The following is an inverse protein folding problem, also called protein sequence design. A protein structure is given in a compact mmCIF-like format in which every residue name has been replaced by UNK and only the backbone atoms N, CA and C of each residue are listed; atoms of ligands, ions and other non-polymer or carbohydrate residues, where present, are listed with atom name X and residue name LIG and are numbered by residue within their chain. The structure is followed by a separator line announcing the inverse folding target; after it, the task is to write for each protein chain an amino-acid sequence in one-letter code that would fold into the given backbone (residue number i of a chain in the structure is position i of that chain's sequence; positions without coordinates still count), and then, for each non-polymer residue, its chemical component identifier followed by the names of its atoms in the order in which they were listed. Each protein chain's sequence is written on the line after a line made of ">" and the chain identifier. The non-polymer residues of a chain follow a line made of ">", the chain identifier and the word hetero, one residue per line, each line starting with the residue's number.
data_IF_212586974871
#
_entry.id   IF_212586974871
#
_cell.length_a   1.000
_cell.length_b   1.000
_cell.length_c   1.000
_cell.angle_alpha   90.00
_cell.angle_beta   90.00
_cell.angle_gamma   90.00
#
_symmetry.space_group_name_H-M   'P 1'
#
loop_
_entity.id
_entity.type
_entity.pdbx_description
1 polymer ?
#
# COMPACT_ATOMS: atom_id res chain seq x y z
N UNK A 1 60.22 -17.06 -6.56
CA UNK A 1 60.32 -18.27 -5.54
C UNK A 1 59.16 -18.60 -5.09
N UNK A 2 58.56 -19.55 -5.47
CA UNK A 2 57.05 -20.06 -5.38
C UNK A 2 56.19 -19.72 -5.61
N UNK A 3 55.46 -20.39 -6.95
CA UNK A 3 54.78 -21.63 -7.28
C UNK A 3 53.74 -22.34 -6.13
N UNK A 4 52.41 -22.13 -6.53
CA UNK A 4 51.53 -22.71 -6.96
C UNK A 4 51.10 -23.82 -5.75
N UNK A 5 49.49 -23.63 -5.06
CA UNK A 5 49.02 -25.13 -4.90
C UNK A 5 47.76 -24.82 -5.91
N UNK A 6 46.99 -25.64 -6.23
CA UNK A 6 46.11 -25.54 -6.62
C UNK A 6 45.73 -27.15 -6.45
N UNK A 7 44.21 -27.38 -5.46
CA UNK A 7 43.64 -28.30 -5.35
C UNK A 7 42.34 -28.63 -4.65
N UNK A 8 41.26 -28.99 -5.59
CA UNK A 8 40.31 -29.52 -5.31
C UNK A 8 39.41 -29.38 -4.01
N UNK A 9 38.41 -28.69 -4.24
CA UNK A 9 36.63 -28.69 -3.80
C UNK A 9 35.74 -27.82 -4.72
N UNK A 10 36.36 -27.58 -6.34
CA UNK A 10 35.26 -27.13 -6.93
C UNK A 10 33.92 -27.50 -7.16
N UNK A 11 33.80 -28.81 -6.76
CA UNK A 11 32.78 -29.70 -7.59
C UNK A 11 31.58 -29.64 -6.82
N UNK A 12 31.40 -29.19 -5.44
CA UNK A 12 30.16 -29.64 -4.70
C UNK A 12 29.74 -28.52 -4.42
N UNK A 13 30.30 -27.10 -4.56
CA UNK A 13 29.31 -25.74 -4.25
C UNK A 13 28.72 -25.31 -5.36
N UNK A 14 28.76 -25.52 -6.51
CA UNK A 14 28.13 -25.52 -7.79
C UNK A 14 26.52 -26.32 -7.97
N UNK A 15 26.72 -27.45 -7.44
CA UNK A 15 25.68 -28.43 -7.13
C UNK A 15 24.34 -28.11 -6.45
N UNK A 16 25.15 -27.70 -4.79
CA UNK A 16 23.34 -27.36 -3.69
C UNK A 16 23.19 -25.97 -4.28
N UNK A 17 23.82 -24.99 -5.08
CA UNK A 17 22.97 -23.70 -5.65
C UNK A 17 21.74 -24.36 -6.41
N UNK A 18 21.88 -25.26 -7.54
CA UNK A 18 20.77 -26.07 -8.08
C UNK A 18 19.54 -26.26 -7.64
N UNK A 19 19.10 -26.02 -6.41
CA UNK A 19 17.35 -26.68 -5.99
C UNK A 19 16.92 -25.50 -4.60
N UNK A 20 17.45 -24.05 -5.62
CA UNK A 20 16.58 -23.08 -4.32
C UNK A 20 16.87 -21.28 -5.29
N UNK A 21 15.83 -21.74 -6.14
CA UNK A 21 14.97 -20.36 -6.98
C UNK A 21 14.43 -20.92 -8.42
N UNK A 22 13.55 -22.22 -8.11
CA UNK A 22 12.83 -22.49 -9.65
C UNK A 22 11.55 -22.25 -9.30
N UNK A 23 11.24 -20.61 -9.24
CA UNK A 23 10.26 -20.40 -9.67
C UNK A 23 10.55 -19.37 -10.69
N UNK A 24 10.18 -19.96 -12.05
CA UNK A 24 10.53 -19.39 -13.10
C UNK A 24 9.55 -17.58 -13.03
N UNK A 25 10.25 -16.57 -13.84
CA UNK A 25 9.18 -15.18 -13.69
C UNK A 25 7.41 -15.62 -14.44
N UNK A 26 7.71 -16.53 -15.68
CA UNK A 26 6.31 -16.65 -16.13
C UNK A 26 5.21 -17.56 -14.78
N UNK A 27 6.46 -18.56 -13.80
CA UNK A 27 5.40 -19.01 -12.70
C UNK A 27 4.45 -17.53 -11.97
N UNK A 28 5.29 -16.52 -11.42
CA UNK A 28 4.87 -15.64 -10.89
C UNK A 28 3.38 -15.04 -11.32
N UNK A 29 3.92 -14.50 -12.90
CA UNK A 29 2.49 -13.76 -13.58
C UNK A 29 1.35 -14.94 -13.73
N UNK A 30 1.73 -16.24 -13.64
CA UNK A 30 0.16 -16.85 -13.35
C UNK A 30 -0.32 -17.31 -12.06
N UNK A 31 0.56 -16.87 -11.20
CA UNK A 31 0.21 -16.70 -9.72
C UNK A 31 -1.06 -15.81 -9.79
N UNK A 32 -0.39 -14.39 -10.30
CA UNK A 32 -1.25 -13.14 -9.73
C UNK A 32 -2.30 -13.39 -10.99
N UNK A 33 -2.31 -13.37 -12.08
CA UNK A 33 -3.80 -13.93 -12.74
C UNK A 33 -4.50 -14.74 -12.03
N UNK A 34 -4.17 -15.54 -11.17
CA UNK A 34 -5.10 -16.41 -10.37
C UNK A 34 -5.58 -15.58 -9.47
N UNK A 35 -4.43 -14.95 -8.51
CA UNK A 35 -5.12 -14.36 -7.19
C UNK A 35 -6.32 -13.57 -8.00
N UNK A 36 -5.85 -12.42 -8.99
CA UNK A 36 -6.66 -11.34 -9.44
C UNK A 36 -8.03 -12.01 -9.78
N UNK A 37 -8.06 -13.19 -10.41
CA UNK A 37 -9.43 -14.21 -10.68
C UNK A 37 -10.35 -14.26 -9.45
N UNK A 38 -9.69 -14.58 -8.18
CA UNK A 38 -10.09 -15.00 -6.84
C UNK A 38 -11.00 -13.40 -6.44
N UNK A 39 -10.06 -12.45 -6.29
CA UNK A 39 -10.68 -11.27 -6.02
C UNK A 39 -11.76 -10.54 -7.20
N UNK A 40 -11.63 -10.83 -8.10
CA UNK A 40 -12.73 -10.20 -9.03
C UNK A 40 -14.08 -11.72 -8.94
N UNK A 41 -13.64 -12.34 -8.68
CA UNK A 41 -14.73 -13.45 -8.24
C UNK A 41 -15.54 -13.34 -7.13
N UNK A 42 -14.71 -12.74 -5.99
CA UNK A 42 -15.10 -12.54 -5.03
C UNK A 42 -16.54 -10.93 -5.27
N UNK A 43 -15.25 -10.03 -5.77
CA UNK A 43 -16.17 -8.78 -6.11
C UNK A 43 -17.78 -9.07 -7.18
N UNK A 44 -17.47 -9.82 -7.91
CA UNK A 44 -18.78 -9.96 -9.20
C UNK A 44 -19.64 -10.75 -7.70
N UNK A 45 -19.60 -11.40 -7.04
CA UNK A 45 -20.39 -11.77 -5.85
C UNK A 45 -21.19 -11.05 -4.92
N UNK A 46 -20.28 -10.23 -4.81
CA UNK A 46 -20.75 -8.50 -4.31
C UNK A 46 -21.76 -7.47 -5.12
N UNK A 47 -21.27 -7.78 -6.19
CA UNK A 47 -21.72 -7.07 -7.02
C UNK A 47 -21.43 -5.89 -7.40
N UNK A 48 -20.02 -5.84 -7.60
CA UNK A 48 -18.70 -4.89 -7.60
C UNK A 48 -18.24 -4.99 -9.01
N UNK A 49 -17.61 -4.09 -9.36
CA UNK A 49 -17.10 -4.10 -10.63
C UNK A 49 -15.90 -4.80 -10.81
N UNK A 50 -15.16 -5.55 -11.76
CA UNK A 50 -13.75 -6.19 -11.06
C UNK A 50 -12.78 -5.33 -11.45
N UNK A 51 -11.33 -5.06 -11.18
CA UNK A 51 -10.53 -4.62 -11.03
C UNK A 51 -9.55 -5.02 -11.87
N UNK A 52 -8.39 -4.22 -12.63
CA UNK A 52 -7.57 -4.81 -13.51
C UNK A 52 -6.11 -4.68 -12.73
N UNK A 53 -5.34 -5.67 -13.40
CA UNK A 53 -4.20 -5.88 -12.91
C UNK A 53 -3.43 -4.27 -13.20
N UNK A 54 -2.51 -3.42 -11.99
CA UNK A 54 -1.49 -2.79 -12.62
C UNK A 54 -0.15 -2.94 -12.64
N UNK A 55 0.24 -2.51 -13.16
CA UNK A 55 1.99 -2.56 -13.26
C UNK A 55 2.96 -2.00 -12.14
N UNK A 56 2.50 -1.43 -11.11
CA UNK A 56 3.04 -1.10 -9.90
C UNK A 56 3.96 -1.93 -9.28
N UNK A 57 5.05 -1.81 -9.37
CA UNK A 57 5.62 -2.94 -8.29
C UNK A 57 6.32 -2.72 -7.09
N UNK A 58 5.52 -2.00 -6.35
CA UNK A 58 5.36 -1.69 -5.20
C UNK A 58 5.40 -2.81 -4.53
N UNK A 59 4.09 -3.18 -4.63
CA UNK A 59 3.50 -4.70 -3.83
C UNK A 59 4.55 -5.70 -3.92
N UNK A 60 5.57 -6.25 -4.92
CA UNK A 60 6.09 -7.28 -5.80
C UNK A 60 7.18 -6.64 -4.48
N UNK A 61 8.28 -5.05 -4.23
CA UNK A 61 8.76 -5.26 -3.48
C UNK A 61 9.25 -5.55 -2.11
N UNK A 62 7.65 -5.28 -1.55
CA UNK A 62 7.13 -5.84 -0.46
C UNK A 62 6.81 -7.19 -0.32
N UNK A 63 6.72 -7.99 -1.17
CA UNK A 63 6.41 -9.05 -1.10
C UNK A 63 7.64 -9.52 -0.94
N UNK A 64 8.74 -9.31 -1.65
CA UNK A 64 10.50 -9.93 -1.74
C UNK A 64 10.82 -9.64 -0.31
N UNK A 65 10.51 -8.21 0.36
CA UNK A 65 11.17 -7.99 1.81
C UNK A 65 10.38 -8.96 2.50
N UNK A 66 9.32 -8.78 2.31
CA UNK A 66 8.56 -10.51 3.43
C UNK A 66 8.72 -11.54 3.83
N UNK A 67 9.22 -12.24 2.57
CA UNK A 67 9.70 -13.55 2.56
C UNK A 67 11.12 -13.34 2.95
N UNK A 68 12.18 -12.50 2.33
CA UNK A 68 13.40 -12.00 3.08
C UNK A 68 13.44 -11.87 4.82
N UNK A 69 12.63 -11.46 4.90
CA UNK A 69 12.53 -11.28 6.83
C UNK A 69 11.72 -11.89 7.79
N UNK A 70 10.57 -13.18 6.68
CA UNK A 70 10.23 -13.90 7.04
C UNK A 70 9.14 -13.04 8.32
N UNK A 71 8.79 -12.13 8.28
CA UNK A 71 8.09 -11.08 9.80
C UNK A 71 6.70 -10.02 8.65
N UNK A 72 5.65 -10.14 8.72
CA UNK A 72 4.99 -9.40 8.29
C UNK A 72 4.56 -8.40 9.17
N UNK A 73 4.72 -7.27 8.00
CA UNK A 73 4.71 -5.52 8.37
C UNK A 73 4.07 -4.71 7.27
N UNK A 74 3.11 -3.74 7.14
CA UNK A 74 2.61 -2.44 6.38
C UNK A 74 4.31 -1.80 5.88
N UNK A 75 5.40 -1.54 7.00
CA UNK A 75 6.46 -0.86 6.51
C UNK A 75 7.62 -1.82 5.84
N UNK A 76 8.50 -1.48 4.82
CA UNK A 76 9.09 -1.56 4.76
C UNK A 76 10.25 -2.11 6.10
N UNK A 77 11.41 -2.35 5.83
CA UNK A 77 12.64 -2.60 6.86
C UNK A 77 13.74 -0.90 7.31
N UNK A 78 13.22 -0.39 5.99
CA UNK A 78 13.73 1.01 6.09
C UNK A 78 12.52 1.94 6.46
N UNK A 79 11.59 1.40 6.83
CA UNK A 79 10.33 2.36 7.26
C UNK A 79 9.43 3.01 6.09
N UNK A 80 9.18 2.89 5.09
CA UNK A 80 8.25 3.03 4.25
C UNK A 80 6.87 2.66 4.55
N UNK A 81 5.82 3.65 4.51
CA UNK A 81 4.41 2.79 4.25
C UNK A 81 3.97 2.14 3.14
N UNK A 82 2.85 1.84 3.12
CA UNK A 82 2.55 1.45 1.45
C UNK A 82 1.89 2.70 0.49
N UNK A 83 1.85 3.94 0.94
CA UNK A 83 1.33 4.94 -0.06
C UNK A 83 2.85 5.97 -0.43
N UNK A 84 3.87 5.27 0.49
CA UNK A 84 5.60 6.34 -0.04
C UNK A 84 6.05 5.04 -0.99
N UNK A 85 6.04 4.04 -0.77
CA UNK A 85 6.27 3.12 -1.66
C UNK A 85 6.20 2.84 -2.69
N UNK A 86 4.51 3.12 -3.04
CA UNK A 86 3.65 3.10 -4.49
C UNK A 86 4.03 4.25 -5.04
N UNK A 87 4.63 5.36 -4.24
CA UNK A 87 4.72 6.66 -4.73
C UNK A 87 6.12 6.63 -5.61
N UNK A 88 6.89 6.12 -4.67
CA UNK A 88 8.48 5.91 -5.18
C UNK A 88 8.57 4.90 -5.88
N UNK A 89 7.97 3.70 -6.67
CA UNK A 89 7.67 3.32 -7.91
C UNK A 89 6.60 3.93 -9.00
N UNK A 90 6.40 5.02 -8.99
CA UNK A 90 5.63 6.02 -10.22
C UNK A 90 4.21 5.73 -9.94
N UNK A 91 3.73 5.01 -8.68
CA UNK A 91 2.39 5.06 -8.61
C UNK A 91 1.37 6.50 -8.47
N UNK A 92 0.31 6.50 -8.94
CA UNK A 92 -0.72 7.66 -9.54
C UNK A 92 -1.55 7.80 -8.81
N UNK A 93 -2.38 6.53 -8.63
CA UNK A 93 -3.39 6.46 -8.02
C UNK A 93 -3.54 6.64 -5.96
N UNK A 94 -4.61 6.65 -6.17
CA UNK A 94 -4.94 6.44 -4.22
C UNK A 94 -4.53 4.96 -3.83
N UNK A 95 -3.69 4.23 -2.66
CA UNK A 95 -3.78 3.15 -2.55
C UNK A 95 -3.85 2.68 -1.27
N UNK A 96 -4.76 1.57 -1.01
CA UNK A 96 -5.27 0.79 0.15
C UNK A 96 -4.15 -0.77 0.03
N UNK A 97 -3.91 -1.26 0.92
CA UNK A 97 -3.03 -2.67 0.73
C UNK A 97 -3.40 -3.59 1.74
N UNK A 98 -3.77 -4.48 1.04
CA UNK A 98 -3.54 -6.29 1.89
C UNK A 98 -2.72 -6.97 2.11
N UNK A 99 -2.00 -7.65 3.24
CA UNK A 99 -0.74 -8.57 3.49
C UNK A 99 -1.36 -9.91 3.97
N UNK A 100 -0.68 -10.99 3.01
CA UNK A 100 -1.21 -12.30 3.86
C UNK A 100 -0.07 -13.15 3.56
N UNK A 101 0.28 -14.06 4.94
CA UNK A 101 1.36 -14.50 5.09
C UNK A 101 0.80 -16.01 5.29
N UNK A 102 1.45 -16.74 4.57
CA UNK A 102 0.96 -18.22 5.42
C UNK A 102 2.86 -18.66 5.60
N UNK A 103 2.93 -19.38 7.01
CA UNK A 103 4.21 -20.08 6.90
C UNK A 103 4.21 -20.88 8.36
N UNK A 104 5.19 -21.65 8.63
CA UNK A 104 4.65 -22.83 9.68
C UNK A 104 5.61 -22.08 10.56
N UNK A 105 5.27 -21.90 11.56
CA UNK A 105 5.61 -21.25 12.86
C UNK A 105 5.59 -22.04 14.20
N UNK A 106 6.70 -21.98 15.26
CA UNK A 106 7.13 -22.67 16.26
C UNK A 106 6.16 -22.38 17.31
N UNK A 107 4.98 -22.86 18.08
CA UNK A 107 3.77 -22.43 18.93
C UNK A 107 4.50 -22.21 20.11
N UNK A 108 5.70 -21.85 20.57
CA UNK A 108 6.53 -21.82 21.65
C UNK A 108 7.40 -20.02 21.31
N UNK A 109 7.65 -19.93 20.14
CA UNK A 109 7.59 -18.24 20.04
C UNK A 109 6.30 -17.48 20.02
N UNK A 110 5.27 -17.96 20.40
CA UNK A 110 4.03 -17.55 20.66
C UNK A 110 4.03 -16.94 22.40
N UNK A 111 4.62 -17.70 22.99
CA UNK A 111 4.40 -17.87 24.61
C UNK A 111 5.53 -16.83 25.22
N UNK A 112 6.80 -16.79 24.40
CA UNK A 112 7.51 -15.28 24.76
C UNK A 112 7.50 -14.56 24.55
N UNK A 113 6.70 -13.95 24.01
CA UNK A 113 6.29 -12.08 24.22
C UNK A 113 6.09 -11.57 25.68
N UNK A 114 6.14 -12.16 26.51
CA UNK A 114 5.64 -12.46 28.24
C UNK A 114 7.26 -12.04 29.06
N UNK A 115 8.05 -12.68 28.36
CA UNK A 115 9.45 -13.39 29.06
C UNK A 115 10.16 -12.69 28.45
N UNK A 116 10.68 -11.75 28.63
CA UNK A 116 11.98 -10.99 27.93
C UNK A 116 13.47 -11.50 28.18
N UNK A 117 13.78 -12.74 29.10
CA UNK A 117 14.70 -12.84 29.31
C UNK A 117 15.02 -14.61 28.76
N UNK A 118 15.18 -15.66 27.83
CA UNK A 118 15.59 -15.89 27.14
C UNK A 118 15.46 -15.64 25.29
N UNK A 119 16.07 -14.80 24.75
CA UNK A 119 16.84 -14.53 23.72
C UNK A 119 17.66 -15.77 22.84
N UNK A 120 17.21 -17.23 23.43
CA UNK A 120 18.47 -17.83 22.63
C UNK A 120 17.41 -18.77 21.43
N UNK A 121 16.64 -18.63 20.37
CA UNK A 121 16.41 -19.67 19.40
C UNK A 121 15.51 -18.60 18.85
N UNK A 122 15.40 -17.25 18.15
CA UNK A 122 14.60 -17.13 17.13
C UNK A 122 14.81 -17.79 16.08
N UNK A 123 13.91 -19.01 15.82
CA UNK A 123 14.23 -19.65 14.29
C UNK A 123 13.06 -18.78 13.26
N UNK A 124 13.07 -18.68 12.64
CA UNK A 124 12.29 -18.25 11.17
C UNK A 124 11.82 -19.60 10.65
N UNK A 125 10.30 -19.07 10.64
CA UNK A 125 9.46 -20.53 9.95
C UNK A 125 9.99 -21.34 8.90
N UNK A 126 11.05 -21.07 7.91
CA UNK A 126 12.22 -21.92 7.12
C UNK A 126 12.70 -22.56 8.11
N UNK A 127 13.82 -22.12 8.96
CA UNK A 127 14.89 -22.54 9.58
C UNK A 127 13.91 -23.63 10.80
N UNK A 128 12.65 -23.77 11.18
CA UNK A 128 12.02 -24.53 11.99
C UNK A 128 12.00 -26.28 11.08
N UNK A 129 11.69 -26.20 10.21
CA UNK A 129 11.10 -27.02 8.94
C UNK A 129 12.72 -27.30 8.75
N UNK A 130 13.58 -27.39 8.99
CA UNK A 130 15.27 -27.35 7.99
C UNK A 130 15.85 -28.57 9.18
N UNK A 131 15.76 -27.87 10.58
CA UNK A 131 16.77 -28.11 12.17
C UNK A 131 16.50 -29.89 12.06
N UNK A 132 18.06 -30.43 12.01
CA UNK A 132 17.87 -31.87 12.60
C UNK A 132 17.05 -32.51 13.12
N UNK A 133 16.20 -31.51 14.41
CA UNK A 133 15.19 -32.41 14.88
C UNK A 133 13.87 -32.74 13.80
N UNK A 134 13.77 -33.41 13.47
CA UNK A 134 12.66 -33.89 12.21
C UNK A 134 11.41 -32.97 12.28
N UNK A 135 10.95 -31.74 12.01
CA UNK A 135 10.08 -31.79 11.59
C UNK A 135 9.46 -31.58 10.22
N UNK A 136 9.24 -32.81 9.57
CA UNK A 136 8.48 -32.61 7.88
C UNK A 136 7.45 -31.99 7.67
N UNK A 137 7.66 -30.35 7.23
CA UNK A 137 6.54 -29.48 6.87
C UNK A 137 6.42 -29.75 5.62
N UNK A 138 5.42 -29.93 4.95
CA UNK A 138 4.87 -29.77 3.80
C UNK A 138 5.26 -28.88 2.95
N UNK A 139 5.65 -29.10 1.53
CA UNK A 139 6.23 -27.88 0.91
C UNK A 139 4.70 -27.07 0.88
N UNK A 140 4.49 -25.60 0.91
CA UNK A 140 3.57 -24.44 0.55
C UNK A 140 3.11 -24.97 -1.04
N UNK A 141 1.78 -25.12 -1.06
CA UNK A 141 1.50 -24.51 -2.41
C UNK A 141 0.66 -23.88 -2.91
N UNK A 142 1.56 -22.68 -3.55
CA UNK A 142 1.43 -21.64 -3.72
C UNK A 142 -0.14 -20.88 -4.27
N UNK A 143 -0.63 -22.22 -5.27
CA UNK A 143 -2.16 -21.60 -5.78
C UNK A 143 -3.16 -22.30 -4.53
N UNK A 144 -2.93 -22.97 -3.38
CA UNK A 144 -4.07 -23.51 -2.08
C UNK A 144 -3.67 -22.07 -1.34
N UNK A 145 -2.23 -21.48 -1.38
CA UNK A 145 -2.25 -20.62 -0.56
C UNK A 145 -2.70 -18.95 -1.05
N UNK A 146 -2.93 -18.76 -2.22
CA UNK A 146 -3.57 -17.74 -2.17
C UNK A 146 -5.27 -18.39 -1.91
N UNK A 147 -5.83 -19.51 -2.50
CA UNK A 147 -6.93 -19.93 -1.93
C UNK A 147 -7.83 -19.24 -0.44
N UNK A 148 -6.74 -19.65 0.06
CA UNK A 148 -6.75 -19.88 1.46
C UNK A 148 -6.64 -18.17 2.30
N UNK A 149 -5.83 -17.21 1.69
CA UNK A 149 -5.54 -16.06 1.77
C UNK A 149 -7.07 -15.24 1.58
N UNK A 150 -7.06 -15.04 0.41
CA UNK A 150 -8.38 -14.94 -0.32
C UNK A 150 -9.41 -15.17 0.70
N UNK A 151 -9.61 -16.19 0.96
CA UNK A 151 -10.96 -16.69 1.63
C UNK A 151 -11.18 -16.45 3.25
N UNK A 152 -9.83 -16.23 3.73
CA UNK A 152 -9.22 -15.35 4.69
C UNK A 152 -10.00 -14.05 5.12
N UNK A 153 -8.93 -13.46 4.26
CA UNK A 153 -9.40 -12.25 3.91
C UNK A 153 -10.79 -11.59 3.08
N UNK A 154 -11.72 -12.13 3.05
CA UNK A 154 -13.36 -12.01 2.47
C UNK A 154 -13.70 -12.41 3.24
N UNK A 155 -13.74 -13.51 4.06
CA UNK A 155 -14.75 -14.68 4.57
C UNK A 155 -14.70 -14.68 5.78
N UNK A 156 -12.92 -14.68 6.96
CA UNK A 156 -13.03 -14.80 7.96
C UNK A 156 -12.43 -13.65 8.79
N UNK A 157 -12.27 -12.27 8.56
CA UNK A 157 -11.20 -11.19 8.72
C UNK A 157 -11.57 -10.35 9.88
N UNK A 158 -12.56 -10.56 10.47
CA UNK A 158 -13.22 -9.94 11.32
C UNK A 158 -11.90 -10.02 12.62
N UNK A 159 -12.04 -11.51 12.93
CA UNK A 159 -11.43 -12.01 14.36
C UNK A 159 -9.63 -11.38 14.15
N UNK A 160 -8.77 -11.32 12.95
CA UNK A 160 -7.30 -10.79 12.83
C UNK A 160 -7.32 -9.47 12.92
N UNK A 161 -8.53 -8.56 12.04
CA UNK A 161 -8.22 -7.71 11.32
C UNK A 161 -9.51 -6.58 11.04
N UNK A 162 -10.65 -7.18 12.18
CA UNK A 162 -11.82 -5.88 12.33
C UNK A 162 -12.37 -5.31 10.70
N UNK A 163 -12.72 -6.47 9.87
CA UNK A 163 -12.92 -6.65 8.14
C UNK A 163 -12.32 -5.70 7.43
N UNK A 164 -10.98 -5.04 7.68
CA UNK A 164 -10.03 -4.09 7.16
C UNK A 164 -9.56 -4.66 5.97
N UNK A 165 -9.43 -5.80 5.69
CA UNK A 165 -9.22 -6.66 4.35
C UNK A 165 -10.25 -6.45 3.78
N UNK A 166 -11.57 -7.36 4.04
CA UNK A 166 -12.59 -7.36 3.16
C UNK A 166 -13.21 -5.98 3.00
N UNK A 167 -13.11 -4.72 3.47
CA UNK A 167 -13.66 -3.64 3.26
C UNK A 167 -12.47 -3.02 2.09
N UNK A 168 -11.27 -2.94 2.33
CA UNK A 168 -10.34 -2.96 0.96
C UNK A 168 -10.73 -3.46 -0.22
N UNK A 169 -10.57 -5.30 -0.18
CA UNK A 169 -10.81 -5.54 -1.41
C UNK A 169 -12.12 -5.18 -1.74
N UNK A 170 -13.54 -4.80 -1.22
CA UNK A 170 -14.62 -4.96 -1.70
C UNK A 170 -14.96 -2.95 -1.70
N UNK A 171 -14.20 -2.43 -1.22
CA UNK A 171 -14.16 -0.78 -2.06
C UNK A 171 -14.39 -0.44 -3.47
N UNK A 172 -15.81 -0.22 -3.65
CA UNK A 172 -16.44 0.06 -4.38
C UNK A 172 -15.56 0.82 -5.50
N UNK A 173 -14.65 1.70 -4.70
CA UNK A 173 -13.66 2.61 -5.88
C UNK A 173 -12.63 2.32 -6.03
N UNK A 174 -11.93 1.03 -5.98
CA UNK A 174 -10.75 0.36 -6.59
C UNK A 174 -11.12 0.18 -8.20
N UNK A 175 -10.44 0.23 -9.00
CA UNK A 175 -10.50 0.00 -10.37
C UNK A 175 -9.34 -0.64 -10.35
N UNK A 176 -8.04 -0.99 -9.54
CA UNK A 176 -6.64 -1.41 -10.41
C UNK A 176 -6.10 -2.71 -8.73
N UNK A 177 -5.84 -3.27 -9.10
CA UNK A 177 -4.50 -4.07 -7.85
C UNK A 177 -3.23 -4.00 -8.45
N UNK A 178 -2.65 -4.10 -7.64
CA UNK A 178 -0.64 -4.32 -7.88
C UNK A 178 -0.79 -5.49 -6.95
N UNK A 179 -0.35 -6.92 -7.91
CA UNK A 179 0.07 -7.97 -7.03
C UNK A 179 1.42 -8.16 -6.40
N UNK A 180 1.81 -8.42 -5.56
CA UNK A 180 3.05 -9.17 -5.13
C UNK A 180 3.04 -10.28 -4.91
N UNK A 181 3.96 -11.40 -5.34
CA UNK A 181 3.59 -12.62 -4.43
C UNK A 181 5.25 -13.55 -4.62
N UNK A 182 5.42 -13.78 -3.08
CA UNK A 182 7.07 -14.55 -3.01
C UNK A 182 7.10 -15.49 -2.01
N UNK A 183 7.59 -16.42 -2.24
CA UNK A 183 7.85 -17.58 -1.80
C UNK A 183 8.98 -18.36 -2.02
N UNK A 184 9.19 -19.22 -0.67
CA UNK A 184 9.66 -20.46 -0.94
C UNK A 184 8.92 -21.94 -0.44
N UNK A 185 10.01 -23.00 -0.08
CA UNK A 185 9.14 -24.21 0.19
C UNK A 185 8.23 -24.16 1.69
N UNK A 186 8.49 -23.20 2.75
CA UNK A 186 7.60 -23.26 3.82
C UNK A 186 7.36 -22.02 3.93
N UNK A 187 7.51 -20.79 3.22
CA UNK A 187 7.10 -19.59 3.29
C UNK A 187 6.38 -19.07 1.98
N UNK A 188 4.97 -17.77 2.19
CA UNK A 188 4.36 -17.69 1.10
C UNK A 188 4.07 -16.27 1.54
N UNK A 189 4.58 -15.47 1.06
CA UNK A 189 3.93 -13.86 1.07
C UNK A 189 3.01 -13.65 -0.58
N UNK A 190 1.82 -12.84 0.27
CA UNK A 190 0.98 -11.87 -1.10
C UNK A 190 0.47 -10.48 -0.82
N UNK A 191 1.07 -9.60 -1.12
CA UNK A 191 0.60 -8.43 -0.83
C UNK A 191 0.10 -7.55 -2.61
N UNK A 192 -1.40 -7.40 -2.15
CA UNK A 192 -2.36 -6.50 -3.03
C UNK A 192 -2.12 -5.13 -2.17
N UNK A 193 -1.94 -4.10 -3.57
CA UNK A 193 -1.90 -2.68 -3.25
C UNK A 193 -3.45 -2.53 -4.17
N UNK A 194 -4.59 -1.84 -3.66
CA UNK A 194 -5.44 -1.58 -4.16
C UNK A 194 -5.69 -0.60 -4.90
N UNK A 195 -5.68 0.09 -6.36
CA UNK A 195 -5.57 1.45 -6.32
C UNK A 195 -6.86 2.36 -7.10
N UNK A 196 -7.01 3.17 -6.64
CA UNK A 196 -7.77 4.31 -7.65
C UNK A 196 -6.97 5.10 -8.51
N UNK A 197 -7.38 4.45 -9.81
CA UNK A 197 -7.06 4.83 -10.97
C UNK A 197 -7.84 5.97 -11.98
N UNK A 198 -8.25 7.42 -11.37
CA UNK A 198 -9.27 7.77 -12.34
C UNK A 198 -8.53 8.94 -12.98
N UNK A 199 -7.18 9.15 -12.78
CA UNK A 199 -6.54 10.18 -13.87
C UNK A 199 -5.27 9.65 -14.87
N UNK A 200 -5.88 10.53 -15.73
CA UNK A 200 -5.40 9.74 -17.06
C UNK A 200 -3.61 9.84 -17.14
N UNK A 201 -2.81 9.30 -17.43
CA UNK A 201 -1.17 8.56 -17.51
C UNK A 201 -0.69 9.66 -17.67
N UNK A 202 -0.78 11.29 -18.53
CA UNK A 202 0.46 11.96 -19.03
C UNK A 202 0.32 13.40 -17.52
N UNK A 203 -0.92 12.87 -16.50
CA UNK A 203 -1.19 13.83 -15.11
C UNK A 203 0.52 14.48 -14.38
N UNK A 204 0.21 15.60 -14.03
CA UNK A 204 1.79 16.13 -13.91
C UNK A 204 1.55 16.57 -12.70
N UNK A 205 2.81 15.68 -11.68
CA UNK A 205 2.65 16.69 -10.37
C UNK A 205 3.95 17.19 -10.01
N UNK A 206 4.19 18.23 -9.94
CA UNK A 206 5.30 18.93 -9.54
C UNK A 206 5.55 20.21 -8.36
N UNK A 207 6.71 19.93 -7.30
CA UNK A 207 7.00 20.56 -6.55
C UNK A 207 8.29 21.70 -6.89
N UNK A 208 8.12 22.87 -6.53
CA UNK A 208 9.25 23.77 -6.90
C UNK A 208 9.16 24.57 -5.33
N UNK A 209 10.64 24.16 -4.69
CA UNK A 209 10.57 25.00 -3.72
C UNK A 209 8.81 24.43 -2.94
N UNK A 210 8.34 25.91 -2.75
CA UNK A 210 6.74 25.47 -1.75
C UNK A 210 5.59 25.52 -2.52
N UNK A 211 5.72 25.61 -3.83
CA UNK A 211 4.65 26.01 -4.80
C UNK A 211 4.44 24.21 -5.27
N UNK A 212 3.41 24.12 -5.58
CA UNK A 212 3.17 22.73 -6.15
C UNK A 212 1.73 22.78 -7.04
N UNK A 213 2.13 22.09 -8.46
CA UNK A 213 1.26 22.15 -9.44
C UNK A 213 0.83 20.98 -9.93
N UNK A 214 -0.70 20.53 -9.58
CA UNK A 214 -1.11 19.18 -10.33
C UNK A 214 -1.64 19.91 -11.60
N UNK A 215 -1.14 19.18 -12.46
CA UNK A 215 -2.19 18.94 -13.69
C UNK A 215 -2.40 17.67 -14.08
N UNK A 216 -3.71 17.72 -14.25
CA UNK A 216 -4.27 15.86 -14.51
C UNK A 216 -5.95 16.23 -15.12
N UNK A 217 -6.30 15.18 -16.18
CA UNK A 217 -7.76 14.66 -16.41
C UNK A 217 -8.13 13.32 -16.37
N UNK A 218 -9.26 13.54 -15.68
CA UNK A 218 -9.98 12.50 -15.02
C UNK A 218 -10.76 11.83 -16.06
N UNK A 219 -10.04 10.25 -15.92
CA UNK A 219 -11.06 9.31 -16.95
C UNK A 219 -12.43 9.33 -16.31
N UNK A 220 -13.08 8.95 -17.57
CA UNK A 220 -14.52 8.53 -17.52
C UNK A 220 -15.14 9.31 -17.05
N UNK A 221 -15.07 10.93 -16.61
CA UNK A 221 -15.70 11.72 -15.88
C UNK A 221 -17.40 11.54 -16.33
N UNK A 222 -17.78 11.47 -17.82
CA UNK A 222 -19.35 11.80 -17.80
C UNK A 222 -20.02 10.63 -17.19
N UNK A 223 -19.02 9.35 -16.44
CA UNK A 223 -19.76 8.42 -16.02
C UNK A 223 -19.70 8.77 -14.52
N UNK A 224 -18.64 8.91 -14.03
CA UNK A 224 -18.25 9.05 -12.39
C UNK A 224 -18.63 10.39 -11.63
N UNK A 225 -18.85 11.06 -12.25
CA UNK A 225 -19.31 12.82 -12.37
C UNK A 225 -18.56 13.04 -11.11
N UNK A 226 -16.99 13.50 -10.89
CA UNK A 226 -16.40 13.65 -9.51
C UNK A 226 -16.21 15.38 -9.32
N UNK A 227 -16.40 15.62 -8.61
CA UNK A 227 -16.15 17.37 -8.41
C UNK A 227 -15.26 16.79 -7.25
N UNK A 228 -13.90 18.01 -7.27
CA UNK A 228 -13.00 18.47 -6.56
C UNK A 228 -13.12 18.76 -5.42
N UNK A 229 -12.80 18.01 -4.06
CA UNK A 229 -13.66 19.06 -2.67
C UNK A 229 -12.48 19.18 -2.30
N UNK A 230 -11.67 19.12 -2.05
CA UNK A 230 -10.31 19.49 -1.21
C UNK A 230 -9.36 18.84 -1.70
N UNK A 231 -7.97 19.52 -1.31
CA UNK A 231 -6.23 18.19 -1.20
C UNK A 231 -5.58 18.75 0.16
N UNK A 232 -5.48 17.33 1.01
CA UNK A 232 -5.40 16.99 2.23
C UNK A 232 -3.19 16.97 1.93
N UNK A 233 -2.60 17.58 3.09
CA UNK A 233 -1.24 17.26 3.15
C UNK A 233 -0.96 16.42 4.43
N UNK A 234 -0.24 15.60 4.69
CA UNK A 234 0.04 14.66 6.17
C UNK A 234 1.36 15.03 5.61
N UNK A 235 1.94 15.21 7.14
CA UNK A 235 3.37 14.66 7.03
C UNK A 235 3.65 13.82 7.98
N UNK A 236 4.75 13.12 7.89
CA UNK A 236 5.26 12.00 7.81
C UNK A 236 7.14 12.03 8.86
N UNK A 237 7.46 11.42 10.09
CA UNK A 237 8.92 11.37 9.54
C UNK A 237 9.70 10.54 8.87
N UNK A 238 11.07 11.06 8.62
CA UNK A 238 11.64 10.23 7.21
C UNK A 238 11.64 8.94 7.90
N UNK A 239 11.08 8.00 6.63
CA UNK A 239 11.67 6.49 7.23
C UNK A 239 12.90 6.03 7.45
N UNK A 240 12.86 5.60 8.67
CA UNK A 240 14.11 4.73 8.66
C UNK A 240 14.43 3.56 9.47
N UNK A 241 14.98 2.67 9.59
CA UNK A 241 15.07 1.36 10.27
C UNK A 241 14.40 1.39 11.66
N UNK A 242 14.25 2.89 12.70
CA UNK A 242 14.23 2.61 13.83
C UNK A 242 12.38 2.99 13.60
N UNK A 243 12.00 3.93 12.70
CA UNK A 243 10.76 3.91 12.31
C UNK A 243 9.82 2.98 12.22
N UNK A 244 10.53 1.56 11.46
CA UNK A 244 10.27 0.31 10.97
C UNK A 244 10.30 -0.27 12.58
N UNK A 245 11.23 -0.64 13.11
CA UNK A 245 11.25 -1.45 14.47
C UNK A 245 10.19 -0.64 15.76
N UNK A 246 9.88 0.16 15.93
CA UNK A 246 8.35 0.90 16.58
C UNK A 246 7.72 0.84 15.76
N UNK A 247 7.46 0.40 14.95
CA UNK A 247 5.62 0.53 14.21
C UNK A 247 5.73 -1.09 13.49
N UNK A 248 6.57 -2.05 13.37
CA UNK A 248 6.70 -2.58 12.50
C UNK A 248 5.33 -4.46 13.12
N UNK A 249 5.20 -3.97 13.89
CA UNK A 249 4.32 -4.66 15.00
C UNK A 249 2.67 -4.59 14.86
N UNK A 250 2.57 -2.96 14.06
CA UNK A 250 1.08 -2.60 14.06
C UNK A 250 0.76 -3.26 13.22
N UNK A 251 -1.10 -3.65 12.71
CA UNK A 251 -1.48 -4.70 12.10
C UNK A 251 -2.64 -3.72 11.09
N UNK A 252 -2.50 -2.82 10.95
CA UNK A 252 -2.48 -1.12 10.44
C UNK A 252 -1.34 -0.18 10.09
N UNK A 253 -1.99 0.33 8.84
CA UNK A 253 -1.53 1.64 8.40
C UNK A 253 -2.38 3.03 8.88
N UNK A 254 -1.76 4.21 8.93
CA UNK A 254 -2.57 5.40 8.78
C UNK A 254 -1.53 6.18 7.75
N UNK A 255 -1.78 7.40 7.16
CA UNK A 255 -1.25 8.52 6.62
C UNK A 255 -0.57 8.79 8.16
N UNK A 256 -0.11 9.85 7.45
CA UNK A 256 0.71 11.04 8.56
C UNK A 256 -0.14 11.90 9.60
N UNK A 257 0.41 12.50 9.94
CA UNK A 257 -0.63 13.71 10.53
C UNK A 257 -1.20 14.97 9.63
N UNK A 258 -1.95 14.74 9.70
CA UNK A 258 -2.94 15.45 8.92
C UNK A 258 -2.48 17.37 9.40
N UNK A 259 -2.13 18.00 8.34
CA UNK A 259 -1.46 19.17 8.45
C UNK A 259 -2.31 20.33 7.83
N UNK A 260 -2.60 20.07 6.63
CA UNK A 260 -3.03 21.16 5.41
C UNK A 260 -3.87 20.44 5.12
N UNK A 261 -5.29 21.61 4.51
CA UNK A 261 -6.42 21.35 3.95
C UNK A 261 -6.22 22.50 2.94
N UNK A 262 -6.10 22.19 1.76
CA UNK A 262 -6.21 22.98 0.57
C UNK A 262 -7.71 23.26 0.34
N UNK A 263 -8.27 24.59 -0.07
CA UNK A 263 -9.61 24.23 -0.33
C UNK A 263 -9.74 25.64 -1.46
N UNK A 264 -10.98 25.23 -2.58
CA UNK A 264 -11.02 26.47 -3.54
C UNK A 264 -11.43 27.71 -3.27
N UNK A 265 -10.66 29.19 -3.43
CA UNK A 265 -10.90 30.48 -2.91
C UNK A 265 -12.36 30.70 -3.27
N UNK A 266 -12.46 30.92 -1.88
CA UNK A 266 -13.72 31.56 -1.78
C UNK A 266 -13.78 33.33 -1.85
N UNK A 267 -15.43 33.69 -2.14
CA UNK A 267 -15.29 35.41 -2.28
C UNK A 267 -14.90 35.87 -1.33
N UNK A 268 -14.55 37.16 -1.14
CA UNK A 268 -13.85 38.03 -0.58
C UNK A 268 -14.49 38.11 0.97
N UNK A 269 -15.68 38.07 1.27
CA UNK A 269 -16.34 38.78 2.26
C UNK A 269 -16.67 37.34 3.00
N UNK A 270 -16.29 36.43 2.84
CA UNK A 270 -16.55 35.05 3.89
C UNK A 270 -15.31 34.56 3.56
N UNK A 271 -14.93 33.49 4.51
CA UNK A 271 -13.51 32.95 5.09
C UNK A 271 -14.26 31.15 5.24
N UNK A 272 -12.98 30.29 5.14
CA UNK A 272 -12.84 29.08 6.12
C UNK A 272 -12.95 29.32 7.41
N UNK A 273 -13.67 28.57 8.10
CA UNK A 273 -13.83 27.97 9.65
C UNK A 273 -12.49 27.27 10.02
N UNK A 274 -11.44 27.97 10.61
CA UNK A 274 -9.98 27.50 10.60
C UNK A 274 -10.60 26.53 12.42
N UNK A 275 -10.14 24.79 12.22
CA UNK A 275 -10.38 24.25 13.32
C UNK A 275 -9.00 25.12 14.59
N UNK A 276 -9.51 24.18 15.92
CA UNK A 276 -8.46 24.41 16.83
C UNK A 276 -7.30 24.38 16.85
N UNK A 277 -6.59 24.95 17.42
CA UNK A 277 -4.90 25.47 17.57
C UNK A 277 -4.44 23.98 17.39
N UNK A 278 -3.43 23.25 16.97
CA UNK A 278 -2.63 22.22 17.12
C UNK A 278 -3.45 21.17 16.22
N UNK A 279 -4.42 21.37 15.32
CA UNK A 279 -5.23 20.39 14.25
C UNK A 279 -4.33 20.39 12.69
N UNK A 280 -5.05 21.13 12.10
CA UNK A 280 -4.67 21.27 10.44
C UNK A 280 -4.95 22.67 10.21
N UNK A 281 -3.76 23.38 9.12
CA UNK A 281 -4.93 24.42 8.65
C UNK A 281 -5.34 24.42 7.68
N UNK A 282 -6.80 25.50 7.31
CA UNK A 282 -7.23 25.37 6.02
C UNK A 282 -6.95 27.14 4.88
N UNK A 283 -6.07 26.38 3.90
CA UNK A 283 -5.81 27.63 3.06
C UNK A 283 -6.55 27.57 1.83
N UNK A 284 -6.54 28.99 0.78
CA UNK A 284 -7.29 28.34 -0.06
C UNK A 284 -5.94 27.99 -1.42
N UNK A 285 -6.25 27.86 -2.78
CA UNK A 285 -5.16 27.53 -3.86
C UNK A 285 -4.44 28.71 -4.40
N UNK A 286 -3.97 28.76 -4.95
CA UNK A 286 -3.65 30.00 -5.90
C UNK A 286 -4.12 29.44 -7.24
N UNK A 287 -4.23 28.45 -7.14
CA UNK A 287 -4.89 28.67 -8.60
C UNK A 287 -6.13 27.17 -8.54
N UNK A 288 -7.47 27.33 -8.61
CA UNK A 288 -8.60 26.13 -8.58
C UNK A 288 -9.27 26.08 -9.80
N UNK A 289 -8.62 25.60 -10.98
CA UNK A 289 -9.12 25.41 -12.71
C UNK A 289 -9.60 24.06 -12.61
N UNK A 290 -10.99 23.84 -12.70
CA UNK A 290 -11.53 22.74 -13.09
C UNK A 290 -12.38 22.76 -14.76
N UNK A 291 -11.68 22.34 -15.43
CA UNK A 291 -12.32 22.52 -16.96
C UNK A 291 -13.23 21.27 -17.64
N UNK A 292 -13.91 20.80 -17.91
CA UNK A 292 -14.04 19.57 -19.37
C UNK A 292 -13.20 18.61 -18.52
N UNK A 293 -13.19 18.44 -17.11
CA UNK A 293 -12.66 16.78 -16.79
C UNK A 293 -10.88 17.14 -16.33
N UNK A 294 -10.77 18.60 -16.77
CA UNK A 294 -9.18 18.64 -16.47
C UNK A 294 -8.95 19.14 -14.99
N UNK A 295 -7.96 19.05 -14.22
CA UNK A 295 -8.06 19.48 -13.44
C UNK A 295 -6.34 20.72 -13.50
N UNK A 296 -6.40 21.47 -12.72
CA UNK A 296 -5.40 22.44 -13.10
C UNK A 296 -5.06 23.46 -11.99
N UNK A 297 -4.45 22.69 -10.61
CA UNK A 297 -4.34 23.28 -9.52
C UNK A 297 -2.81 23.75 -8.98
N UNK A 298 -2.79 25.13 -8.41
CA UNK A 298 -1.54 25.68 -7.93
C UNK A 298 -1.61 26.13 -6.45
N UNK A 299 -0.86 25.19 -5.45
CA UNK A 299 -0.96 25.46 -4.29
C UNK A 299 0.72 25.55 -3.97
N UNK A 300 0.54 26.45 -2.93
CA UNK A 300 1.61 27.61 -2.26
C UNK A 300 1.59 26.74 -0.89
N UNK A 301 2.88 25.81 -0.30
CA UNK A 301 2.67 25.74 0.99
C UNK A 301 2.85 26.68 1.88
N UNK A 302 2.47 26.86 3.31
CA UNK A 302 2.79 28.37 3.87
C UNK A 302 3.84 28.21 4.61
N UNK A 303 4.49 28.94 4.77
CA UNK A 303 5.95 29.06 5.66
C UNK A 303 5.81 28.44 7.22
N UNK A 304 3.81 28.61 7.84
CA UNK A 304 3.85 27.67 9.18
C UNK A 304 4.22 26.34 9.18
N UNK A 305 3.80 25.21 7.54
CA UNK A 305 4.66 23.99 7.57
C UNK A 305 5.80 23.69 7.28
N UNK A 306 6.20 23.16 8.59
CA UNK A 306 7.47 22.74 8.48
C UNK A 306 7.75 21.48 7.89
N UNK A 307 8.17 21.68 6.38
CA UNK A 307 8.28 20.72 6.13
C UNK A 307 9.50 19.65 5.46
N UNK A 308 10.76 20.40 6.38
CA UNK A 308 12.00 20.22 6.22
C UNK A 308 12.19 18.82 7.18
N UNK A 309 12.72 17.78 6.24
CA UNK A 309 12.89 16.59 6.53
C UNK A 309 12.33 15.97 7.35
N UNK A 310 10.95 16.20 6.73
CA UNK A 310 9.84 15.64 6.67
C UNK A 310 9.39 14.90 5.18
N UNK A 311 8.24 13.93 5.70
CA UNK A 311 7.86 13.19 4.15
C UNK A 311 6.10 14.16 4.18
N UNK A 312 6.45 14.76 2.98
CA UNK A 312 4.92 15.18 2.70
C UNK A 312 3.80 14.12 2.03
N UNK A 313 2.98 14.20 1.96
CA UNK A 313 2.21 13.49 1.26
C UNK A 313 0.98 13.64 0.68
N UNK A 314 0.60 14.25 -0.34
CA UNK A 314 -0.64 14.98 -0.63
C UNK A 314 -1.51 14.10 -1.27
N UNK A 315 -2.81 14.30 -1.01
CA UNK A 315 -4.39 13.80 -1.13
C UNK A 315 -4.91 14.61 -1.77
N UNK A 316 -5.57 14.19 -3.12
CA UNK A 316 -6.48 14.87 -3.45
C UNK A 316 -8.02 14.17 -3.38
N UNK A 317 -8.84 14.46 -2.68
CA UNK A 317 -10.27 13.90 -2.43
C UNK A 317 -11.29 14.77 -3.31
N UNK A 318 -12.26 14.53 -3.70
CA UNK A 318 -13.02 14.41 -4.64
C UNK A 318 -14.74 14.06 -3.93
N UNK A 319 -15.80 14.55 -4.50
CA UNK A 319 -17.20 14.05 -4.08
C UNK A 319 -17.43 13.40 -5.53
N UNK A 320 -18.58 12.89 -5.44
CA UNK A 320 -19.82 12.27 -6.31
C UNK A 320 -20.30 13.48 -6.52
N UNK A 321 -20.98 14.17 -7.24
CA UNK A 321 -22.19 15.55 -7.31
C UNK A 321 -23.35 14.54 -7.43
N UNK A 322 -24.36 14.95 -6.85
CA UNK A 322 -25.50 14.61 -6.91
C UNK A 322 -26.29 14.50 -8.01
N UNK A 323 -26.66 13.99 -8.69
CA UNK A 323 -27.44 13.92 -10.29
C UNK A 323 -29.00 14.28 -9.63
N UNK A 324 -29.19 15.60 -9.12
CA UNK A 324 -30.33 16.34 -8.73
C UNK A 324 -31.56 14.88 -9.93
N UNK A 325 -32.57 14.56 -8.92
CA UNK A 325 -33.10 13.14 -9.96
C UNK A 325 -33.24 12.38 -9.32
N UNK A 326 -32.78 11.82 -7.87
CA UNK A 326 -33.83 10.68 -7.22
C UNK A 326 -34.52 11.41 -5.90
N UNK A 327 -35.04 11.91 -5.92
CA UNK A 327 -35.64 12.41 -4.65
C UNK A 327 -36.62 11.18 -3.64
N UNK A 328 -35.95 9.99 -3.54
CA UNK A 328 -36.28 8.94 -2.68
C UNK A 328 -34.91 8.25 -2.12
N UNK A 329 -34.50 9.10 -1.13
CA UNK A 329 -34.38 7.89 -0.05
C UNK A 329 -33.10 8.64 1.39
N UNK A 330 -34.14 8.94 2.23
CA UNK A 330 -33.12 9.60 3.63
C UNK A 330 -32.38 8.60 4.08
N UNK A 331 -31.02 9.41 3.92
CA UNK A 331 -29.88 9.45 4.52
C UNK A 331 -29.07 10.76 4.60
N UNK A 332 -29.09 11.36 4.70
CA UNK A 332 -28.25 12.43 5.27
C UNK A 332 -26.73 12.32 6.10
N UNK A 333 -26.38 11.42 5.55
CA UNK A 333 -24.83 11.43 5.97
C UNK A 333 -24.14 11.72 4.15
N UNK A 334 -23.35 13.05 4.89
CA UNK A 334 -22.98 13.67 3.66
C UNK A 334 -21.93 12.82 3.36
N UNK A 335 -22.26 12.46 1.67
CA UNK A 335 -21.03 11.42 1.22
C UNK A 335 -19.51 11.51 1.34
N UNK A 336 -18.89 10.81 2.34
CA UNK A 336 -17.43 10.72 2.63
C UNK A 336 -16.91 11.31 1.27
N UNK A 337 -15.61 11.97 1.62
CA UNK A 337 -14.52 12.53 0.26
C UNK A 337 -13.93 11.39 -0.07
N UNK A 338 -13.71 11.07 -1.47
CA UNK A 338 -13.17 9.99 -1.82
C UNK A 338 -11.78 10.24 -2.69
N UNK A 339 -10.43 9.24 -2.01
CA UNK A 339 -9.50 10.01 -2.46
C UNK A 339 -9.15 9.72 -4.20
N UNK A 340 -8.75 10.14 -5.05
CA UNK A 340 -8.62 10.25 -6.76
C UNK A 340 -7.09 10.01 -6.78
N UNK A 341 -6.47 10.59 -5.79
CA UNK A 341 -4.83 10.32 -6.30
C UNK A 341 -4.24 10.64 -4.73
N UNK A 342 -2.79 10.17 -4.71
CA UNK A 342 -2.14 10.32 -3.50
C UNK A 342 -0.46 10.58 -4.42
N UNK A 343 0.25 11.19 -3.90
CA UNK A 343 1.46 11.76 -4.06
C UNK A 343 2.82 11.82 -3.15
N UNK A 344 3.31 11.52 -2.48
CA UNK A 344 4.50 12.00 -1.58
C UNK A 344 5.96 12.39 -2.30
N UNK A 345 6.01 13.50 -1.51
CA UNK A 345 7.46 14.21 -1.97
C UNK A 345 8.19 13.97 -0.88
N UNK A 346 9.50 13.49 -1.21
CA UNK A 346 10.78 13.33 0.47
C UNK A 346 11.43 14.46 0.14
N UNK A 347 11.32 15.15 1.43
CA UNK A 347 12.28 16.38 1.57
C UNK A 347 12.92 16.12 2.16
N UNK A 348 14.43 16.39 1.67
CA UNK A 348 15.87 16.21 2.43
C UNK A 348 16.53 17.27 2.84
#
# INVERSE_FOLDING_TARGET
>A
MFANFLSSSSNALEHIQKNASDVSQKNIEQLKDFALAKINDDRKKFGLAPVFQSNNTAAQVQANELLRTQFISHLTVDGLKPYMLYSLYNGTGYVQQNLGQISYIDSKNLTNQNNKHNAKNNLTSSEFCTIAKKFYCAPIDPYKAIENLEYLMIYDDKKCCKDGHRNNTLNKFHTHVSIGIAFNKYYFAMVQNFENRYLESDYQIQKDDDNIKLEAKIMEQNKINFQINHVSFFLDDHPTKIVYEKNKNKTNYELGDLKLIVSKPLPSYVKYLQQDEGSYEIIEAKKWDLDNNNIDLEIKIPDSLNVKDKVLTMVVYAKKADNKGDDNENNDEAALPIPLTSHTFFNY
#
